data_IF_472875400367
#
_entry.id   IF_472875400367
#
_cell.length_a   1.000
_cell.length_b   1.000
_cell.length_c   1.000
_cell.angle_alpha   90.00
_cell.angle_beta   90.00
_cell.angle_gamma   90.00
#
_symmetry.space_group_name_H-M   'P 1'
#
loop_
_entity.id
_entity.type
_entity.pdbx_description
1 polymer ?
#
# COMPACT_ATOMS: atom_id res chain seq x y z
N UNK A 1 -17.15 3.39 38.93
CA UNK A 1 -16.93 3.46 37.50
C UNK A 1 -16.15 4.75 36.70
N UNK A 2 -15.30 4.60 36.12
CA UNK A 2 -14.44 5.35 35.32
C UNK A 2 -14.90 6.75 35.17
N UNK A 3 -14.11 7.72 35.72
CA UNK A 3 -14.40 9.16 35.31
C UNK A 3 -14.75 9.19 33.67
N UNK A 4 -14.66 8.52 33.10
CA UNK A 4 -13.94 8.54 31.42
C UNK A 4 -15.65 8.01 31.03
N UNK A 5 -16.08 6.75 31.95
CA UNK A 5 -17.00 6.25 30.96
C UNK A 5 -17.00 4.94 30.08
N UNK A 6 -15.56 4.61 29.80
CA UNK A 6 -15.15 3.41 29.24
C UNK A 6 -14.21 2.66 30.34
N UNK A 7 -14.72 1.24 30.08
CA UNK A 7 -14.46 0.29 30.98
C UNK A 7 -13.47 -1.16 30.48
N UNK A 8 -13.48 -1.03 29.04
CA UNK A 8 -12.58 -1.94 28.14
C UNK A 8 -12.33 -1.50 26.97
N UNK A 9 -11.41 -1.48 26.31
CA UNK A 9 -10.13 -0.22 24.94
C UNK A 9 -9.61 -1.47 24.28
N UNK A 10 -9.67 -2.05 23.25
CA UNK A 10 -9.11 -2.43 22.44
C UNK A 10 -7.57 -1.61 21.87
N UNK A 11 -7.01 -1.46 21.26
CA UNK A 11 -5.56 -1.01 21.21
C UNK A 11 -4.61 -1.53 20.17
N UNK A 12 -4.58 -0.76 19.10
CA UNK A 12 -3.59 -1.11 18.16
C UNK A 12 -2.27 -1.22 18.89
N UNK A 13 -1.76 -2.55 19.09
CA UNK A 13 -0.35 -2.30 19.36
C UNK A 13 0.70 -3.29 18.76
N UNK A 14 2.05 -2.22 18.27
CA UNK A 14 2.94 -2.65 17.85
C UNK A 14 4.21 -2.67 18.72
N UNK A 15 4.19 -3.47 19.97
CA UNK A 15 5.38 -3.60 20.72
C UNK A 15 6.28 -2.73 20.84
N UNK A 16 5.90 -1.27 20.54
CA UNK A 16 6.79 -0.52 20.33
C UNK A 16 7.00 0.72 21.46
N UNK A 17 7.61 1.29 21.76
CA UNK A 17 7.53 2.13 22.93
C UNK A 17 7.02 2.90 23.21
N UNK A 18 5.90 3.84 21.99
CA UNK A 18 4.50 4.83 22.05
C UNK A 18 3.42 3.63 22.46
N UNK A 19 3.43 2.67 21.79
CA UNK A 19 2.08 2.01 21.53
C UNK A 19 2.17 1.21 23.31
N UNK A 20 3.26 0.90 24.13
CA UNK A 20 3.75 0.23 25.55
C UNK A 20 3.54 0.91 26.44
N UNK A 21 3.32 2.36 25.91
CA UNK A 21 3.41 3.45 26.93
C UNK A 21 1.78 4.00 26.66
N UNK A 22 1.27 4.39 25.81
CA UNK A 22 -0.21 3.96 25.25
C UNK A 22 -1.22 3.13 26.64
N UNK A 23 -0.37 1.51 26.43
CA UNK A 23 -1.52 0.61 26.87
C UNK A 23 -1.12 1.00 28.72
N UNK A 24 0.00 1.38 29.04
CA UNK A 24 -0.07 1.50 30.60
C UNK A 24 -1.17 3.32 30.84
N UNK A 25 -0.72 4.27 30.06
CA UNK A 25 -1.68 5.44 29.90
C UNK A 25 -3.22 5.01 30.39
N UNK A 26 -3.56 4.28 28.99
CA UNK A 26 -4.72 3.72 29.15
C UNK A 26 -5.18 3.33 30.44
N UNK A 27 -4.70 2.04 31.42
CA UNK A 27 -5.16 1.65 32.16
C UNK A 27 -5.11 2.52 33.31
N UNK A 28 -3.94 3.57 33.32
CA UNK A 28 -4.07 4.62 34.70
C UNK A 28 -5.01 5.43 34.75
N UNK A 29 -5.12 6.63 33.35
CA UNK A 29 -6.02 7.83 32.82
C UNK A 29 -7.27 7.62 32.95
N UNK A 30 -7.27 6.29 31.82
CA UNK A 30 -8.93 5.73 32.01
C UNK A 30 -9.58 4.86 32.80
N UNK A 31 -8.61 4.21 34.09
CA UNK A 31 -9.05 3.04 35.12
C UNK A 31 -9.77 1.67 34.14
N UNK A 32 -9.41 1.61 33.29
CA UNK A 32 -9.94 0.60 31.93
C UNK A 32 -9.25 -0.16 31.90
N UNK A 33 -9.72 -1.81 31.58
CA UNK A 33 -9.05 -2.84 30.59
C UNK A 33 -8.47 -2.65 29.52
N UNK A 34 -7.53 -2.88 29.16
CA UNK A 34 -6.70 -2.93 27.49
C UNK A 34 -6.70 -4.20 27.48
N UNK A 35 -7.00 -4.23 26.07
CA UNK A 35 -7.29 -5.40 25.12
C UNK A 35 -6.43 -4.82 24.03
N UNK A 36 -5.04 -6.01 23.82
CA UNK A 36 -4.21 -5.64 22.91
C UNK A 36 -4.53 -6.30 21.31
N UNK A 37 -4.22 -5.55 20.47
CA UNK A 37 -4.05 -6.45 19.34
C UNK A 37 -2.96 -6.11 18.16
N UNK A 38 -2.33 -6.94 17.73
CA UNK A 38 -0.80 -7.07 16.53
C UNK A 38 -0.98 -7.84 15.52
N UNK A 39 -1.36 -7.06 14.63
CA UNK A 39 -1.58 -7.77 13.04
C UNK A 39 0.02 -7.87 12.40
N UNK A 40 0.38 -9.10 12.10
CA UNK A 40 1.42 -9.71 11.42
C UNK A 40 0.71 -9.65 9.76
N UNK A 41 1.07 -8.49 9.53
CA UNK A 41 1.01 -8.17 7.78
C UNK A 41 2.18 -8.05 7.04
N UNK A 42 3.47 -8.71 7.43
CA UNK A 42 4.52 -8.92 6.46
C UNK A 42 5.93 -8.33 7.38
N UNK A 43 6.16 -7.69 8.36
CA UNK A 43 6.68 -6.61 9.01
C UNK A 43 7.79 -7.31 9.91
N UNK A 44 7.74 -8.98 9.51
CA UNK A 44 9.13 -9.62 10.08
C UNK A 44 9.27 -9.66 11.65
N UNK A 45 9.71 -9.75 12.35
CA UNK A 45 10.22 -9.96 13.55
C UNK A 45 9.45 -9.55 15.05
N UNK A 46 8.98 -7.90 14.54
CA UNK A 46 8.63 -7.70 15.62
C UNK A 46 7.03 -7.98 15.99
N UNK A 47 6.96 -9.28 15.67
CA UNK A 47 5.15 -9.42 16.03
C UNK A 47 5.55 -10.25 17.43
N UNK A 48 6.54 -11.10 17.11
CA UNK A 48 6.28 -11.99 18.41
C UNK A 48 6.70 -11.17 20.04
N UNK A 49 7.85 -10.31 20.18
CA UNK A 49 8.31 -9.73 21.57
C UNK A 49 7.11 -8.62 22.07
N UNK A 50 6.06 -8.61 21.00
CA UNK A 50 4.90 -7.93 21.34
C UNK A 50 3.90 -8.29 22.78
N UNK A 51 3.83 -9.85 22.66
CA UNK A 51 3.26 -10.36 23.54
C UNK A 51 3.97 -10.66 25.29
N UNK A 52 4.97 -11.02 25.19
CA UNK A 52 5.54 -10.52 26.27
C UNK A 52 5.68 -8.88 27.15
N UNK A 53 5.66 -8.18 25.87
CA UNK A 53 5.61 -6.74 26.94
C UNK A 53 4.33 -6.56 27.44
N UNK A 54 3.35 -7.20 26.49
CA UNK A 54 1.44 -6.96 26.43
C UNK A 54 1.67 -7.37 28.18
N UNK A 55 2.10 -9.25 28.72
CA UNK A 55 2.15 -9.43 29.87
C UNK A 55 2.51 -8.80 30.45
N UNK A 56 3.59 -8.77 30.60
CA UNK A 56 4.94 -7.75 31.08
C UNK A 56 3.95 -6.72 32.43
N UNK A 57 2.98 -6.16 31.41
CA UNK A 57 2.20 -5.00 31.99
C UNK A 57 0.96 -5.18 32.57
N UNK A 58 0.73 -6.57 32.72
CA UNK A 58 -0.39 -7.36 33.22
C UNK A 58 -1.85 -7.27 32.16
N UNK A 59 -1.55 -7.08 30.76
CA UNK A 59 -2.54 -7.44 29.66
C UNK A 59 -2.71 -8.78 29.73
N UNK A 60 -4.32 -9.17 29.80
CA UNK A 60 -4.37 -10.67 30.15
C UNK A 60 -5.22 -10.81 28.31
N UNK A 61 -5.78 -10.40 27.39
CA UNK A 61 -6.38 -10.27 26.74
C UNK A 61 -5.65 -9.54 25.44
N UNK A 62 -5.10 -10.49 24.43
CA UNK A 62 -3.74 -10.07 23.86
C UNK A 62 -3.80 -10.85 22.45
N UNK A 63 -4.15 -10.50 21.61
CA UNK A 63 -4.19 -10.94 19.88
C UNK A 63 -3.08 -10.70 19.08
N UNK A 64 -2.60 -11.65 18.72
CA UNK A 64 -1.30 -11.67 17.74
C UNK A 64 -2.37 -12.57 16.42
N UNK A 65 -2.36 -11.70 15.28
CA UNK A 65 -2.68 -12.66 14.39
C UNK A 65 -2.09 -12.62 12.95
N UNK A 66 -1.93 -13.47 12.10
CA UNK A 66 -1.30 -13.23 10.93
C UNK A 66 -2.60 -13.22 10.06
N UNK A 67 -2.55 -12.07 9.22
CA UNK A 67 -3.56 -11.55 8.40
C UNK A 67 -2.59 -11.14 7.10
N UNK A 68 -1.31 -11.56 6.78
CA UNK A 68 -0.46 -11.57 5.31
C UNK A 68 -1.57 -11.91 4.30
N UNK A 69 -1.98 -13.22 4.19
CA UNK A 69 -2.76 -13.67 3.47
C UNK A 69 -4.21 -12.49 2.75
N UNK A 70 -5.00 -12.31 4.38
CA UNK A 70 -5.71 -11.34 3.76
C UNK A 70 -5.49 -10.21 2.96
N UNK A 71 -4.60 -9.53 3.88
CA UNK A 71 -4.00 -8.30 3.46
C UNK A 71 -3.54 -8.37 2.11
N UNK A 72 -2.91 -9.20 1.41
CA UNK A 72 -2.50 -9.38 0.33
C UNK A 72 -3.94 -10.01 -0.53
N UNK A 73 -4.75 -10.82 -0.33
CA UNK A 73 -5.47 -11.13 -1.39
C UNK A 73 -6.70 -9.58 -1.72
N UNK A 74 -7.05 -9.53 -0.17
CA UNK A 74 -8.36 -8.23 -0.01
C UNK A 74 -8.29 -6.88 0.40
N UNK A 75 -7.07 -6.74 -0.09
CA UNK A 75 -6.53 -5.44 -0.13
C UNK A 75 -5.83 -4.80 -1.53
N UNK A 76 -4.30 -5.63 -0.68
CA UNK A 76 -3.08 -5.07 -2.18
C UNK A 76 -3.75 -5.88 -3.36
N UNK A 77 -4.12 -6.56 -3.64
CA UNK A 77 -4.61 -7.10 -4.72
C UNK A 77 -5.51 -6.36 -5.61
N UNK A 78 -6.96 -6.18 -4.67
CA UNK A 78 -7.39 -4.87 -5.34
C UNK A 78 -7.19 -3.45 -5.70
N UNK A 79 -5.92 -3.22 -5.00
CA UNK A 79 -5.91 -1.98 -5.21
C UNK A 79 -4.62 -1.90 -6.64
N UNK A 80 -3.98 -3.37 -6.78
CA UNK A 80 -3.15 -3.35 -7.67
C UNK A 80 -4.17 -3.52 -9.13
N UNK A 81 -5.40 -4.06 -9.22
CA UNK A 81 -6.59 -3.98 -10.22
C UNK A 81 -6.80 -2.75 -10.67
N UNK A 82 -6.61 -1.89 -10.20
CA UNK A 82 -6.64 -0.22 -10.40
C UNK A 82 -5.74 0.48 -11.18
N UNK A 83 -4.53 -0.30 -10.93
CA UNK A 83 -3.07 0.36 -11.23
C UNK A 83 -2.67 1.38 -10.17
N UNK A 84 -3.15 1.51 -8.66
CA UNK A 84 -3.41 2.55 -7.95
C UNK A 84 -1.94 2.81 -7.54
N UNK A 85 -1.72 4.53 -8.00
CA UNK A 85 -0.65 4.89 -7.69
C UNK A 85 -0.71 6.38 -7.14
N UNK A 86 -0.49 7.13 -5.81
CA UNK A 86 -0.49 8.08 -5.67
C UNK A 86 0.33 9.12 -5.80
N UNK A 87 0.14 10.22 -6.57
CA UNK A 87 0.52 11.19 -6.95
C UNK A 87 1.69 10.84 -7.97
N UNK A 88 1.80 10.00 -8.70
CA UNK A 88 2.45 9.11 -9.94
C UNK A 88 3.23 8.20 -9.24
N UNK A 89 3.86 8.02 -8.12
CA UNK A 89 4.86 7.32 -7.50
C UNK A 89 4.37 6.48 -6.61
N UNK A 90 3.68 6.95 -5.34
CA UNK A 90 3.55 6.09 -4.04
C UNK A 90 2.31 5.05 -4.20
N UNK A 91 3.30 3.73 -4.29
CA UNK A 91 2.90 2.30 -4.51
C UNK A 91 1.42 2.22 -3.07
N UNK A 92 1.22 3.15 -2.30
CA UNK A 92 0.15 3.22 -0.64
C UNK A 92 0.46 1.59 0.09
N UNK A 93 1.63 1.64 0.35
CA UNK A 93 1.82 0.70 1.20
C UNK A 93 1.64 1.23 2.81
N UNK A 94 1.87 1.83 3.00
CA UNK A 94 1.10 1.90 4.56
C UNK A 94 -0.56 2.47 4.37
N UNK A 95 -0.74 3.55 3.54
CA UNK A 95 -2.17 3.52 3.58
C UNK A 95 -3.31 2.22 3.70
N UNK A 96 -2.81 1.37 2.43
CA UNK A 96 -3.74 -0.28 2.28
C UNK A 96 -3.45 -0.50 3.66
N UNK A 97 -2.40 -0.46 4.35
CA UNK A 97 -2.58 -1.63 5.69
C UNK A 97 -3.73 -1.00 6.40
N UNK A 98 -3.74 0.24 6.64
CA UNK A 98 -4.51 0.52 8.01
C UNK A 98 -6.39 0.31 7.81
N UNK A 99 -6.84 0.34 6.89
CA UNK A 99 -8.32 -0.22 6.62
C UNK A 99 -8.48 -2.03 7.28
N UNK A 100 -7.45 -2.84 7.08
CA UNK A 100 -7.59 -3.67 7.49
C UNK A 100 -7.21 -4.07 8.56
N UNK A 101 -6.33 -3.33 9.67
CA UNK A 101 -6.11 -3.31 10.78
C UNK A 101 -7.46 -2.99 12.00
N UNK A 102 -7.53 -1.34 11.28
CA UNK A 102 -9.21 -1.39 12.10
C UNK A 102 -10.19 -1.87 12.05
N UNK A 103 -10.31 -3.00 10.51
CA UNK A 103 -11.46 -3.85 10.45
C UNK A 103 -11.68 -4.32 11.54
N UNK A 104 -9.98 -5.31 11.98
CA UNK A 104 -9.64 -6.35 13.07
C UNK A 104 -9.91 -5.72 14.33
N UNK A 105 -9.03 -4.14 14.28
CA UNK A 105 -9.78 -3.79 15.52
C UNK A 105 -10.77 -3.44 16.20
N UNK A 106 -11.85 -3.17 15.30
CA UNK A 106 -13.49 -3.46 15.29
C UNK A 106 -13.93 -4.64 15.73
N UNK A 107 -13.63 -5.62 14.98
CA UNK A 107 -14.08 -7.10 15.47
C UNK A 107 -13.58 -7.70 16.59
N UNK A 108 -12.50 -7.18 16.80
CA UNK A 108 -12.23 -7.68 18.21
C UNK A 108 -12.66 -6.78 19.20
N UNK A 109 -13.13 -5.45 19.53
CA UNK A 109 -14.15 -4.67 20.00
C UNK A 109 -15.30 -5.39 20.33
N UNK A 110 -16.07 -5.76 19.44
CA UNK A 110 -17.25 -6.31 19.31
C UNK A 110 -17.39 -7.49 20.11
N UNK A 111 -15.80 -8.78 19.73
CA UNK A 111 -16.11 -9.63 20.38
C UNK A 111 -15.60 -9.51 21.93
N UNK A 112 -15.12 -8.84 22.61
CA UNK A 112 -14.72 -8.28 23.13
C UNK A 112 -15.88 -7.44 24.40
N UNK A 113 -16.63 -7.29 23.49
CA UNK A 113 -17.97 -6.26 24.17
C UNK A 113 -17.07 -4.65 24.67
N UNK A 114 -15.96 -4.83 23.99
CA UNK A 114 -15.11 -3.56 24.33
C UNK A 114 -15.80 -1.76 23.82
N UNK A 115 -15.66 -1.08 24.87
CA UNK A 115 -16.42 0.39 24.48
C UNK A 115 -15.82 1.50 23.43
N UNK A 116 -14.82 1.20 23.62
CA UNK A 116 -13.80 1.64 22.58
C UNK A 116 -12.47 0.89 21.65
N UNK A 117 -12.08 2.13 20.90
CA UNK A 117 -10.54 1.68 20.63
C UNK A 117 -9.54 2.59 20.76
N UNK A 118 -8.07 2.30 20.38
CA UNK A 118 -7.16 3.18 20.88
C UNK A 118 -6.20 2.92 19.77
N UNK A 119 -5.33 3.76 19.27
CA UNK A 119 -4.14 3.85 18.14
C UNK A 119 -3.24 4.37 18.53
N UNK A 120 -1.64 4.34 18.48
CA UNK A 120 -0.86 5.44 18.01
C UNK A 120 -0.27 6.15 17.27
N UNK A 121 -1.41 6.32 16.35
CA UNK A 121 -1.14 7.34 15.54
C UNK A 121 -1.00 8.83 16.03
N UNK A 122 -0.06 9.35 15.31
CA UNK A 122 0.39 10.99 15.76
C UNK A 122 -0.49 12.14 15.16
N UNK A 123 -0.88 13.20 15.93
CA UNK A 123 -2.08 14.24 15.00
C UNK A 123 -1.22 14.63 13.96
N UNK A 124 0.13 14.78 13.92
CA UNK A 124 1.04 15.14 12.38
C UNK A 124 0.86 14.04 11.00
N UNK A 125 0.50 12.79 11.29
CA UNK A 125 -0.12 11.29 10.53
C UNK A 125 -1.23 11.24 9.48
N UNK A 126 -1.05 10.78 8.83
CA UNK A 126 -2.17 10.59 7.55
C UNK A 126 -2.88 8.98 8.48
N UNK A 127 -2.30 8.29 9.85
CA UNK A 127 -2.74 7.31 10.04
C UNK A 127 -3.85 7.39 11.01
N UNK A 128 -3.71 8.63 11.73
CA UNK A 128 -5.22 8.95 12.71
C UNK A 128 -5.99 8.81 11.48
N UNK A 129 -6.03 9.59 10.78
CA UNK A 129 -7.33 9.55 9.47
C UNK A 129 -8.06 8.58 9.13
N UNK A 130 -6.88 7.84 8.83
CA UNK A 130 -7.20 6.05 7.96
C UNK A 130 -7.50 5.10 9.09
N UNK A 131 -7.42 4.89 10.58
CA UNK A 131 -7.82 4.27 11.32
C UNK A 131 -9.48 5.17 12.27
N UNK A 132 -9.09 5.91 12.31
CA UNK A 132 -10.85 6.41 12.37
C UNK A 132 -12.05 6.58 11.57
N UNK A 133 -11.41 6.77 10.56
CA UNK A 133 -12.76 6.34 9.04
C UNK A 133 -12.67 5.09 9.09
N UNK A 134 -11.55 4.09 8.90
CA UNK A 134 -12.16 2.91 8.75
C UNK A 134 -13.03 2.30 9.90
N UNK A 135 -12.98 2.50 11.33
CA UNK A 135 -13.92 2.66 12.39
C UNK A 135 -15.11 3.00 12.90
N UNK A 136 -15.40 4.54 12.25
CA UNK A 136 -16.54 4.83 12.04
C UNK A 136 -17.14 4.25 10.51
N UNK A 137 -16.75 4.04 10.09
CA UNK A 137 -17.50 3.43 8.63
C UNK A 137 -18.09 1.84 8.91
N UNK A 138 -17.07 0.76 9.91
CA UNK A 138 -17.31 -0.55 10.54
C UNK A 138 -18.31 -0.58 11.53
N UNK A 139 -18.20 0.48 12.66
CA UNK A 139 -18.75 0.98 13.48
C UNK A 139 -18.88 2.19 14.56
N UNK A 140 -20.42 2.44 13.48
CA UNK A 140 -19.92 4.43 13.80
C UNK A 140 -20.64 4.66 15.11
N UNK A 141 -20.77 3.82 16.45
CA UNK A 141 -20.65 4.23 17.56
C UNK A 141 -19.65 4.34 17.82
N UNK A 142 -18.82 3.81 17.73
CA UNK A 142 -17.05 3.57 18.31
C UNK A 142 -16.93 4.68 19.14
N UNK A 143 -15.95 4.63 20.18
CA UNK A 143 -15.23 5.83 20.66
C UNK A 143 -13.82 5.28 20.45
N UNK A 144 -13.26 6.52 20.07
CA UNK A 144 -11.71 6.29 19.48
C UNK A 144 -11.03 7.40 20.20
N UNK A 145 -9.82 6.85 21.03
CA UNK A 145 -8.85 7.39 22.00
C UNK A 145 -7.66 7.33 21.40
N UNK A 146 -7.36 8.56 20.92
CA UNK A 146 -6.59 9.02 20.31
C UNK A 146 -5.12 9.82 21.08
N UNK A 147 -4.58 9.16 21.94
CA UNK A 147 -3.58 9.50 23.29
C UNK A 147 -2.37 10.15 22.62
N UNK A 148 -1.91 10.53 21.70
CA UNK A 148 -1.52 11.74 21.00
C UNK A 148 -1.91 12.95 21.16
N UNK A 149 -2.92 12.98 21.15
CA UNK A 149 -3.86 14.53 21.29
C UNK A 149 -4.59 14.82 22.46
N UNK A 150 -4.24 14.00 23.73
CA UNK A 150 -4.70 14.03 24.90
C UNK A 150 -3.52 14.05 26.09
N UNK A 151 -2.59 13.46 25.41
CA UNK A 151 -1.57 13.53 26.90
C UNK A 151 -0.70 14.64 26.42
N UNK A 152 0.52 14.89 27.25
CA UNK A 152 0.85 15.69 27.72
C UNK A 152 2.57 15.00 27.33
N UNK A 153 2.62 14.04 26.71
CA UNK A 153 3.95 13.30 26.57
C UNK A 153 4.40 13.74 25.32
N UNK A 154 4.94 14.81 25.15
CA UNK A 154 5.51 15.30 23.79
C UNK A 154 6.76 15.12 22.65
N UNK A 155 7.33 14.37 23.82
CA UNK A 155 8.90 14.33 23.56
C UNK A 155 9.33 12.68 23.79
N UNK A 156 10.71 12.65 23.22
CA UNK A 156 11.00 10.95 23.45
C UNK A 156 11.23 10.82 25.12
N UNK A 157 11.66 12.71 25.77
CA UNK A 157 12.48 12.65 26.94
C UNK A 157 11.13 12.04 27.89
N UNK A 158 10.21 12.41 27.83
CA UNK A 158 8.99 12.56 28.19
C UNK A 158 8.08 11.03 28.04
N UNK A 159 8.68 10.29 27.48
CA UNK A 159 8.06 9.08 27.30
C UNK A 159 8.42 8.32 27.98
N UNK A 160 10.22 8.12 27.57
CA UNK A 160 10.77 7.51 28.62
C UNK A 160 10.74 7.96 30.03
N UNK A 161 10.68 9.23 30.64
CA UNK A 161 10.50 9.10 31.29
C UNK A 161 9.28 8.35 32.25
N UNK A 162 8.10 8.49 31.76
CA UNK A 162 6.84 7.91 32.38
C UNK A 162 7.53 6.38 32.12
N UNK A 163 7.43 5.60 30.80
CA UNK A 163 8.28 4.21 31.06
C UNK A 163 8.45 3.77 32.19
N UNK A 164 9.91 4.53 32.69
CA UNK A 164 10.28 4.53 34.13
C UNK A 164 9.40 4.59 35.35
N UNK A 165 8.81 5.46 35.63
CA UNK A 165 7.56 5.31 36.41
C UNK A 165 6.72 4.96 36.34
N UNK A 166 6.37 3.88 35.75
CA UNK A 166 5.63 2.83 35.50
C UNK A 166 6.31 1.36 35.17
N UNK A 167 7.25 1.37 35.42
CA UNK A 167 8.19 0.31 34.82
C UNK A 167 7.64 -0.67 33.91
N UNK A 168 7.68 0.38 32.58
CA UNK A 168 7.42 -0.41 31.29
C UNK A 168 8.72 -0.86 30.89
N UNK A 169 8.44 -1.93 30.23
CA UNK A 169 9.47 -2.85 29.79
C UNK A 169 10.33 -2.15 28.18
N UNK A 170 11.17 -1.48 28.76
CA UNK A 170 11.81 -0.72 27.53
C UNK A 170 12.83 -1.46 27.05
N UNK A 171 12.99 -2.22 25.52
CA UNK A 171 14.46 -2.50 25.28
C UNK A 171 15.29 -1.36 25.38
N UNK A 172 16.53 -1.32 25.95
CA UNK A 172 17.44 -0.58 25.79
C UNK A 172 18.15 -1.29 24.77
N UNK A 173 18.06 -1.12 23.58
CA UNK A 173 18.55 -1.90 22.35
C UNK A 173 20.19 -0.60 22.44
N UNK A 174 21.10 -0.97 23.35
CA UNK A 174 22.12 -0.15 23.07
C UNK A 174 22.87 -0.69 21.74
N UNK A 175 22.89 0.14 20.95
CA UNK A 175 24.26 0.08 19.53
C UNK A 175 22.99 0.01 18.55
N UNK A 176 21.92 -0.06 17.56
CA UNK A 176 21.66 0.04 16.20
C UNK A 176 19.89 0.23 16.26
N UNK A 177 19.50 1.01 16.48
CA UNK A 177 18.32 1.52 16.17
C UNK A 177 18.22 2.44 14.93
N UNK A 178 17.57 2.40 14.10
CA UNK A 178 18.38 3.05 12.58
C UNK A 178 17.32 4.46 13.27
N UNK A 179 18.09 5.08 12.67
CA UNK A 179 17.17 6.41 13.30
C UNK A 179 16.04 7.14 12.72
N UNK A 180 15.62 6.24 11.46
CA UNK A 180 14.24 6.53 10.62
C UNK A 180 13.57 5.79 11.59
N UNK A 181 12.00 6.61 11.57
CA UNK A 181 11.10 5.96 11.76
C UNK A 181 10.76 5.38 10.55
N UNK A 182 10.16 3.67 10.81
CA UNK A 182 9.88 3.03 9.71
C UNK A 182 8.58 2.23 9.89
N UNK A 183 8.13 1.96 8.46
CA UNK A 183 6.49 1.10 8.88
C UNK A 183 7.05 -0.06 7.87
N UNK A 184 6.55 -1.22 8.32
CA UNK A 184 6.59 -2.52 6.95
C UNK A 184 5.92 -3.50 6.98
N UNK A 185 5.67 -3.90 5.78
CA UNK A 185 3.86 -5.13 5.66
C UNK A 185 5.16 -5.81 4.41
N UNK A 186 4.11 -6.53 3.56
CA UNK A 186 4.37 -7.18 2.47
C UNK A 186 4.89 -6.72 1.20
N UNK A 187 3.64 -5.37 1.48
CA UNK A 187 4.07 -4.24 -0.06
C UNK A 187 5.59 -3.21 0.03
N UNK A 188 5.71 -2.87 1.29
CA UNK A 188 6.76 -1.97 1.20
C UNK A 188 7.44 -1.83 3.00
N UNK A 189 8.83 -1.29 2.79
CA UNK A 189 9.20 -0.49 4.04
C UNK A 189 9.15 0.84 3.45
N UNK A 190 8.89 1.61 4.71
CA UNK A 190 8.94 3.28 4.35
C UNK A 190 9.97 3.47 5.31
N UNK A 191 10.56 4.54 5.50
CA UNK A 191 11.73 5.67 5.75
C UNK A 191 11.37 6.67 6.04
N UNK A 192 10.99 7.63 7.14
CA UNK A 192 10.74 8.45 7.71
C UNK A 192 11.82 9.18 8.34
N UNK A 193 11.85 10.92 8.32
CA UNK A 193 12.72 11.64 9.65
C UNK A 193 13.95 11.96 9.36
N UNK A 194 14.91 12.26 10.22
CA UNK A 194 16.39 12.22 10.20
C UNK A 194 17.12 13.10 9.52
N UNK A 195 17.64 12.52 8.33
CA UNK A 195 18.77 13.16 7.27
C UNK A 195 17.48 13.14 6.17
N UNK A 196 16.22 11.94 6.13
CA UNK A 196 15.25 12.61 5.36
C UNK A 196 14.64 13.99 5.37
N UNK A 197 14.51 14.51 6.43
CA UNK A 197 13.87 15.64 6.36
C UNK A 197 14.40 16.82 5.71
N UNK A 198 15.83 16.94 5.30
CA UNK A 198 15.96 17.68 4.18
C UNK A 198 16.42 17.02 3.06
N UNK A 199 14.97 17.07 1.75
CA UNK A 199 14.86 16.77 0.68
C UNK A 199 16.03 16.91 -0.44
N UNK A 200 17.13 17.13 -0.26
CA UNK A 200 18.59 17.70 -0.89
C UNK A 200 19.53 16.80 -0.26
N UNK A 201 19.40 16.05 0.69
CA UNK A 201 20.17 14.86 1.30
C UNK A 201 20.04 13.42 0.87
N UNK A 202 21.27 13.06 -0.13
CA UNK A 202 20.75 11.28 -0.50
C UNK A 202 20.78 10.65 0.90
N UNK A 203 19.72 9.63 0.31
CA UNK A 203 19.61 8.45 1.45
C UNK A 203 20.58 7.74 1.75
N UNK A 204 21.09 7.36 3.18
CA UNK A 204 22.11 6.45 3.23
C UNK A 204 22.15 5.17 2.71
N UNK A 205 23.38 4.81 2.45
CA UNK A 205 23.47 3.53 1.60
C UNK A 205 23.03 2.10 2.60
N UNK A 206 23.12 2.29 3.86
CA UNK A 206 23.32 0.80 5.29
C UNK A 206 21.25 1.30 5.56
N UNK A 207 20.74 2.11 5.07
CA UNK A 207 18.94 2.70 5.58
C UNK A 207 18.24 0.71 4.63
N UNK A 208 18.53 0.82 3.41
CA UNK A 208 18.13 0.25 2.89
C UNK A 208 18.07 -1.14 3.17
N UNK A 209 16.80 -2.09 3.43
CA UNK A 209 16.85 -3.52 3.89
C UNK A 209 16.59 -4.52 2.97
N UNK A 210 15.79 -4.43 2.11
CA UNK A 210 15.02 -5.29 1.39
C UNK A 210 16.25 -5.20 0.04
N UNK A 211 16.59 -4.71 -0.65
CA UNK A 211 16.61 -4.24 -1.95
C UNK A 211 18.63 -3.82 -1.81
N UNK A 212 19.10 -4.59 -2.88
CA UNK A 212 20.43 -3.97 -2.96
C UNK A 212 20.66 -2.84 -3.56
N UNK A 213 21.48 -2.23 -3.89
CA UNK A 213 21.53 -1.03 -4.53
C UNK A 213 22.04 -1.45 -6.36
N UNK A 214 21.40 -0.87 -7.01
CA UNK A 214 22.02 -1.39 -8.75
C UNK A 214 22.95 -1.32 -8.95
N UNK A 215 24.13 -1.08 -8.45
CA UNK A 215 25.68 -0.82 -8.79
C UNK A 215 26.02 -2.26 -8.11
N UNK A 216 25.37 -2.67 -6.87
CA UNK A 216 25.30 -4.41 -6.18
C UNK A 216 24.81 -5.15 -6.78
N UNK A 217 23.56 -5.06 -7.57
CA UNK A 217 22.75 -5.99 -8.09
C UNK A 217 23.48 -7.31 -9.44
N UNK A 218 23.18 -8.10 -9.17
CA UNK A 218 24.43 -9.01 -10.28
C UNK A 218 24.20 -8.62 -11.75
N UNK A 219 25.05 -8.83 -11.87
CA UNK A 219 25.66 -8.76 -13.41
C UNK A 219 24.56 -9.32 -14.65
N UNK A 220 23.87 -10.76 -13.66
CA UNK A 220 23.53 -11.37 -14.86
C UNK A 220 21.60 -10.83 -14.89
N UNK A 221 21.37 -10.86 -15.48
CA UNK A 221 19.53 -10.36 -15.41
C UNK A 221 19.18 -11.52 -14.93
N UNK A 222 17.68 -11.83 -14.40
CA UNK A 222 16.70 -12.68 -13.87
C UNK A 222 15.82 -12.79 -14.73
N UNK A 223 15.13 -13.74 -15.19
CA UNK A 223 13.71 -13.45 -16.03
C UNK A 223 12.82 -14.39 -15.39
N UNK A 224 11.16 -13.71 -14.96
CA UNK A 224 10.26 -14.51 -14.39
C UNK A 224 8.68 -14.65 -15.09
N UNK A 225 8.64 -15.35 -14.82
CA UNK A 225 7.01 -15.64 -15.77
C UNK A 225 5.67 -15.22 -14.45
N UNK A 226 5.19 -14.12 -14.80
CA UNK A 226 3.78 -14.45 -14.15
C UNK A 226 2.57 -14.26 -14.99
N UNK A 227 1.91 -15.41 -14.41
CA UNK A 227 0.63 -15.83 -14.60
C UNK A 227 -0.83 -15.19 -14.05
N UNK A 228 -1.88 -14.48 -14.65
CA UNK A 228 -2.24 -13.66 -14.42
C UNK A 228 -3.87 -14.43 -14.44
N UNK A 229 -4.62 -14.57 -13.65
CA UNK A 229 -6.27 -14.55 -13.88
C UNK A 229 -7.29 -13.54 -13.28
N UNK A 230 -7.87 -12.94 -14.22
CA UNK A 230 -8.68 -12.04 -13.77
C UNK A 230 -7.94 -10.42 -13.26
N UNK A 231 -6.95 -10.55 -13.93
CA UNK A 231 -5.74 -9.35 -13.06
C UNK A 231 -5.24 -9.73 -11.91
N UNK A 232 -5.91 -10.55 -11.40
CA UNK A 232 -4.71 -11.37 -10.47
C UNK A 232 -3.23 -11.97 -10.86
N UNK A 233 -1.94 -12.02 -10.11
CA UNK A 233 -1.51 -12.81 -10.37
C UNK A 233 -1.32 -14.07 -9.08
N UNK A 234 -1.98 -15.55 -10.00
CA UNK A 234 -1.80 -16.63 -9.51
C UNK A 234 -0.72 -17.22 -9.53
N UNK A 235 0.16 -17.29 -10.45
CA UNK A 235 1.16 -18.13 -10.59
C UNK A 235 2.80 -17.70 -10.94
N UNK A 236 4.00 -18.32 -10.38
CA UNK A 236 5.40 -17.05 -10.63
C UNK A 236 6.06 -18.43 -11.38
N UNK A 237 6.64 -18.69 -12.67
CA UNK A 237 7.29 -19.47 -13.34
C UNK A 237 6.55 -20.91 -13.50
N UNK A 238 5.33 -20.68 -13.85
CA UNK A 238 4.21 -22.06 -13.71
C UNK A 238 3.97 -22.58 -12.08
N UNK A 239 4.55 -22.33 -11.33
CA UNK A 239 4.10 -23.12 -10.01
C UNK A 239 2.84 -21.98 -9.15
N UNK A 240 1.71 -22.48 -9.11
CA UNK A 240 0.62 -21.73 -8.05
C UNK A 240 0.98 -21.31 -6.73
N UNK A 241 0.89 -19.98 -6.53
CA UNK A 241 0.94 -19.57 -5.40
C UNK A 241 -0.15 -18.41 -4.94
N UNK A 242 0.01 -18.65 -3.49
CA UNK A 242 -1.31 -17.82 -3.20
C UNK A 242 -0.79 -16.25 -3.16
N UNK A 243 -1.59 -15.23 -2.96
CA UNK A 243 -1.30 -14.35 -2.94
C UNK A 243 -0.22 -13.73 -2.00
N UNK A 244 -0.02 -14.01 -0.57
CA UNK A 244 0.88 -13.58 0.24
C UNK A 244 2.04 -14.12 -0.47
N UNK A 245 2.54 -15.20 -0.75
CA UNK A 245 3.35 -16.15 -1.27
C UNK A 245 4.46 -15.57 -2.47
N UNK A 246 3.13 -14.88 -3.67
CA UNK A 246 3.64 -14.44 -4.85
C UNK A 246 4.24 -13.03 -4.31
N UNK A 247 3.59 -11.86 -3.21
CA UNK A 247 4.19 -11.37 -2.85
C UNK A 247 5.72 -11.23 -2.24
N UNK A 248 5.85 -12.15 -0.85
CA UNK A 248 7.20 -12.52 -0.74
C UNK A 248 8.09 -13.14 -1.39
N UNK A 249 7.75 -13.90 -2.32
CA UNK A 249 9.06 -14.31 -3.91
C UNK A 249 9.19 -13.15 -4.72
N UNK A 250 8.46 -12.15 -5.15
CA UNK A 250 8.30 -11.08 -5.62
C UNK A 250 9.54 -9.96 -4.73
N UNK A 251 9.38 -9.85 -3.71
CA UNK A 251 10.19 -9.12 -2.89
C UNK A 251 11.72 -9.51 -3.06
N UNK A 252 11.41 -11.09 -2.70
CA UNK A 252 12.58 -11.27 -2.83
C UNK A 252 13.92 -11.36 -3.91
N UNK A 253 12.93 -11.71 -5.35
CA UNK A 253 13.54 -11.63 -6.29
C UNK A 253 13.89 -9.86 -6.62
N UNK A 254 12.71 -9.28 -6.50
CA UNK A 254 13.29 -7.56 -6.53
C UNK A 254 14.33 -7.04 -6.32
N UNK A 255 13.85 -7.51 -4.87
CA UNK A 255 15.24 -6.63 -3.80
C UNK A 255 16.70 -7.23 -4.53
N UNK A 256 16.85 -8.47 -4.19
CA UNK A 256 17.86 -9.41 -5.49
C UNK A 256 18.85 -8.21 -6.13
N UNK A 257 17.58 -7.99 -7.26
CA UNK A 257 17.70 -7.18 -8.54
C UNK A 257 18.04 -5.70 -8.01
N UNK A 258 17.99 -5.12 -7.21
CA UNK A 258 18.16 -3.99 -6.74
C UNK A 258 16.90 -2.96 -7.52
N UNK A 259 15.49 -3.65 -7.28
CA UNK A 259 14.22 -3.03 -7.71
C UNK A 259 13.69 -2.40 -6.48
N UNK A 260 12.60 -1.25 -6.71
CA UNK A 260 11.76 -0.42 -5.46
C UNK A 260 12.34 -0.13 -5.14
N UNK A 261 12.84 0.79 -4.98
CA UNK A 261 13.54 1.98 -4.39
C UNK A 261 12.97 3.24 -5.04
N UNK A 262 12.39 4.15 -3.73
CA UNK A 262 12.02 5.27 -4.06
C UNK A 262 11.50 6.26 -3.12
N UNK A 263 11.91 7.37 -3.42
CA UNK A 263 12.42 9.09 -2.55
C UNK A 263 11.38 9.72 -3.52
N UNK A 264 10.54 10.33 -2.58
CA UNK A 264 9.09 10.49 -2.48
C UNK A 264 8.74 12.01 -1.67
N UNK A 265 8.52 13.01 -1.90
CA UNK A 265 7.87 14.21 -1.64
C UNK A 265 5.89 14.03 -1.83
N UNK A 266 5.51 13.87 -0.77
CA UNK A 266 4.21 13.30 -1.23
C UNK A 266 3.45 14.41 -0.04
N UNK A 267 2.59 15.28 -0.89
CA UNK A 267 1.44 15.61 -0.08
C UNK A 267 0.63 14.97 0.78
N UNK A 268 0.58 15.18 2.08
CA UNK A 268 -0.40 14.66 3.86
C UNK A 268 -1.45 15.22 3.18
N UNK A 269 -3.35 14.36 3.46
CA UNK A 269 -3.96 14.19 3.41
C UNK A 269 -4.40 16.09 4.27
N UNK A 270 -3.24 15.69 5.70
CA UNK A 270 -3.69 16.56 6.73
C UNK A 270 -3.00 18.04 6.39
N UNK A 271 -2.27 18.07 5.07
CA UNK A 271 -1.99 19.71 4.48
C UNK A 271 -0.49 20.03 4.49
N UNK A 272 0.26 18.78 4.89
CA UNK A 272 1.54 18.85 5.08
C UNK A 272 2.48 18.32 3.60
N UNK A 273 3.33 18.81 3.07
CA UNK A 273 4.13 18.28 2.14
C UNK A 273 5.43 16.71 3.60
N UNK A 274 5.45 15.55 3.04
CA UNK A 274 6.51 14.88 3.74
C UNK A 274 7.45 14.18 2.85
N UNK A 275 8.97 14.21 3.02
CA UNK A 275 9.76 12.74 2.04
C UNK A 275 9.39 11.82 2.72
N UNK A 276 9.64 10.78 2.21
CA UNK A 276 9.33 9.53 2.07
C UNK A 276 10.53 8.68 1.56
N UNK A 277 11.21 7.88 1.84
CA UNK A 277 11.57 6.75 1.22
C UNK A 277 11.70 5.55 1.44
N UNK A 278 11.06 4.96 0.29
CA UNK A 278 10.02 3.40 0.38
C UNK A 278 11.55 2.27 -0.13
N UNK A 279 11.11 1.46 0.17
CA UNK A 279 11.19 -0.15 -0.83
C UNK A 279 9.90 -1.05 -1.07
N UNK A 280 9.56 -1.16 -2.61
CA UNK A 280 8.51 -1.53 -3.16
C UNK A 280 8.71 -3.09 -3.96
N UNK A 281 9.63 -3.66 -4.09
CA UNK A 281 10.42 -4.25 -4.59
C UNK A 281 8.69 -5.22 -5.50
N UNK A 282 8.00 -6.15 -4.71
CA UNK A 282 6.88 -6.52 -4.83
C UNK A 282 5.94 -6.19 -6.38
N UNK A 283 5.81 -4.53 -5.57
CA UNK A 283 4.68 -3.29 -6.13
C UNK A 283 5.16 -3.01 -7.61
N UNK A 284 6.62 -2.32 -7.51
CA UNK A 284 7.07 -2.34 -8.71
C UNK A 284 6.83 -3.19 -9.57
N UNK A 285 7.22 -4.71 -9.48
CA UNK A 285 6.86 -5.46 -10.54
C UNK A 285 5.61 -6.26 -11.21
N UNK A 286 4.65 -5.60 -9.87
CA UNK A 286 3.59 -6.33 -9.78
C UNK A 286 2.57 -5.52 -10.92
N UNK A 287 2.69 -3.88 -11.12
CA UNK A 287 2.80 -2.82 -11.64
C UNK A 287 2.59 -2.51 -13.18
N UNK A 288 4.32 -3.51 -12.80
CA UNK A 288 4.77 -3.18 -14.55
C UNK A 288 3.71 -4.37 -15.55
N UNK A 289 4.07 -5.59 -14.44
CA UNK A 289 3.44 -6.46 -14.83
C UNK A 289 1.82 -6.54 -15.73
N UNK A 290 0.89 -6.27 -14.69
CA UNK A 290 -0.06 -5.96 -14.49
C UNK A 290 -0.94 -5.08 -16.21
N UNK A 291 0.01 -3.71 -15.45
CA UNK A 291 -0.17 -2.76 -17.14
C UNK A 291 0.39 -3.45 -18.18
N UNK A 292 1.17 -4.37 -18.13
CA UNK A 292 1.75 -5.35 -19.74
C UNK A 292 0.45 -6.11 -20.24
N UNK A 293 -0.08 -6.99 -18.93
CA UNK A 293 -1.64 -7.92 -19.51
C UNK A 293 -2.35 -7.05 -19.99
N UNK A 294 -2.64 -5.77 -19.49
CA UNK A 294 -3.82 -5.31 -19.82
C UNK A 294 -3.70 -4.31 -20.97
N UNK A 295 -3.04 -4.22 -21.55
CA UNK A 295 -1.90 -3.29 -23.07
C UNK A 295 -2.62 -4.39 -23.97
N UNK A 296 -3.25 -5.52 -23.79
CA UNK A 296 -3.33 -6.69 -25.15
C UNK A 296 -4.59 -7.32 -24.80
N UNK A 297 -5.09 -6.80 -23.39
CA UNK A 297 -6.64 -7.65 -23.38
C UNK A 297 -7.33 -6.69 -22.62
N UNK A 298 -7.67 -5.63 -22.52
CA UNK A 298 -8.31 -4.22 -22.32
C UNK A 298 -8.65 -3.58 -24.22
N UNK A 299 -9.84 -3.02 -23.98
CA UNK A 299 -10.21 -2.13 -25.22
C UNK A 299 -9.75 -0.95 -24.74
N UNK A 300 -9.41 0.17 -25.68
CA UNK A 300 -8.49 1.05 -25.66
C UNK A 300 -9.78 2.09 -24.71
N UNK A 301 -11.11 2.15 -24.93
CA UNK A 301 -11.94 3.16 -24.11
C UNK A 301 -11.83 2.66 -22.95
N UNK A 302 -11.95 1.26 -22.46
CA UNK A 302 -12.13 1.04 -20.87
C UNK A 302 -10.59 0.98 -20.51
N UNK A 303 -9.75 0.69 -20.86
CA UNK A 303 -7.89 1.47 -20.53
C UNK A 303 -8.24 2.61 -19.97
N UNK A 304 -8.79 3.23 -20.93
CA UNK A 304 -8.20 5.10 -20.77
C UNK A 304 -9.22 5.51 -19.55
N UNK A 305 -10.87 4.82 -19.78
CA UNK A 305 -11.23 5.27 -18.37
C UNK A 305 -11.30 4.77 -17.22
N UNK A 306 -10.12 3.77 -16.94
CA UNK A 306 -10.02 3.16 -15.86
C UNK A 306 -8.76 3.79 -15.60
N UNK A 307 -7.66 4.64 -16.57
CA UNK A 307 -6.37 5.18 -15.96
C UNK A 307 -7.50 6.50 -15.39
N UNK A 308 -8.37 7.13 -16.04
CA UNK A 308 -9.07 8.23 -16.07
C UNK A 308 -9.27 8.14 -14.20
N UNK A 309 -9.76 6.93 -13.66
CA UNK A 309 -10.22 6.70 -12.49
C UNK A 309 -9.49 7.02 -11.34
N UNK A 310 -8.15 6.32 -11.90
CA UNK A 310 -7.35 5.39 -10.92
C UNK A 310 -6.61 6.90 -9.50
N UNK A 311 -6.43 8.46 -10.16
CA UNK A 311 -5.91 8.93 -9.06
C UNK A 311 -7.09 8.92 -8.11
N UNK A 312 -8.35 8.97 -8.43
CA UNK A 312 -9.50 9.23 -7.68
C UNK A 312 -9.05 8.07 -6.95
N UNK A 313 -9.04 6.91 -7.17
CA UNK A 313 -9.40 5.30 -6.30
C UNK A 313 -8.08 5.71 -5.53
N UNK A 314 -6.56 6.17 -5.93
CA UNK A 314 -5.37 6.54 -5.03
C UNK A 314 -5.76 7.18 -3.91
N UNK A 315 -6.48 8.48 -4.53
CA UNK A 315 -6.59 9.49 -3.48
C UNK A 315 -7.80 8.88 -2.28
N UNK A 316 -8.53 8.25 -2.48
CA UNK A 316 -9.32 7.53 -1.60
C UNK A 316 -8.67 6.40 -0.82
N UNK A 317 -7.97 6.07 -1.08
CA UNK A 317 -6.84 4.98 -0.25
C UNK A 317 -6.01 5.41 0.88
N UNK A 318 -5.28 6.94 -0.17
CA UNK A 318 -4.88 7.16 0.34
C UNK A 318 -5.19 8.38 1.78
N UNK A 319 -6.18 8.73 1.60
CA UNK A 319 -6.82 9.69 2.81
C UNK A 319 -7.67 8.84 3.70
N UNK A 320 -7.92 7.24 4.02
CA UNK A 320 -8.05 6.67 4.75
C UNK A 320 -9.91 6.66 4.19
N UNK A 321 -10.18 6.35 2.68
CA UNK A 321 -11.90 5.89 2.62
C UNK A 321 -11.85 4.86 1.98
N UNK A 322 -11.36 3.78 2.23
CA UNK A 322 -11.32 2.38 1.70
C UNK A 322 -12.84 1.89 2.19
N UNK A 323 -13.21 1.99 2.88
CA UNK A 323 -14.58 1.60 2.88
C UNK A 323 -16.04 2.31 2.76
N UNK A 324 -15.82 3.98 1.85
CA UNK A 324 -16.16 4.11 1.58
C UNK A 324 -17.41 3.91 0.67
N UNK A 325 -18.45 4.12 0.22
CA UNK A 325 -19.29 3.63 -0.82
C UNK A 325 -18.56 4.07 -2.16
N UNK A 326 -18.00 5.21 -2.43
CA UNK A 326 -17.38 5.69 -3.54
C UNK A 326 -15.97 4.31 -4.30
N UNK A 327 -15.35 4.42 -2.85
CA UNK A 327 -14.29 3.41 -3.31
C UNK A 327 -14.76 1.55 -3.53
N UNK A 328 -15.84 1.65 -3.17
CA UNK A 328 -16.63 0.40 -3.26
C UNK A 328 -17.05 0.27 -4.79
N UNK A 329 -17.54 1.58 -5.12
CA UNK A 329 -18.59 1.78 -6.44
C UNK A 329 -17.13 1.66 -7.96
N UNK A 330 -16.48 2.33 -7.16
CA UNK A 330 -15.06 2.13 -7.95
C UNK A 330 -14.27 0.88 -8.36
N UNK A 331 -14.35 -0.07 -7.42
CA UNK A 331 -13.59 -1.50 -7.21
C UNK A 331 -14.38 -2.03 -8.17
N UNK A 332 -16.04 -2.06 -7.94
CA UNK A 332 -16.83 -2.53 -8.64
C UNK A 332 -16.74 -2.49 -10.73
N UNK A 333 -16.55 -1.68 -10.61
CA UNK A 333 -16.06 -0.76 -12.16
C UNK A 333 -14.51 -1.56 -12.37
N UNK A 334 -13.91 -1.36 -11.79
CA UNK A 334 -12.30 -1.91 -12.01
C UNK A 334 -12.70 -3.30 -11.60
N UNK A 335 -13.40 -4.25 -11.15
CA UNK A 335 -12.96 -5.90 -11.19
C UNK A 335 -14.00 -6.38 -12.47
N UNK A 336 -14.65 -5.42 -12.53
CA UNK A 336 -15.52 -6.01 -14.06
C UNK A 336 -14.33 -5.57 -15.54
N UNK A 337 -13.49 -4.77 -14.88
CA UNK A 337 -12.38 -4.72 -16.17
C UNK A 337 -11.72 -5.47 -16.50
N UNK A 338 -11.45 -6.44 -15.65
CA UNK A 338 -10.64 -7.46 -15.00
C UNK A 338 -11.12 -8.62 -15.39
N UNK A 339 -12.13 -9.06 -15.80
CA UNK A 339 -12.98 -9.75 -16.10
C UNK A 339 -12.00 -11.09 -17.69
N UNK A 340 -11.51 -10.02 -18.39
CA UNK A 340 -10.55 -10.78 -19.51
C UNK A 340 -9.46 -10.42 -19.35
N UNK A 341 -8.92 -9.88 -18.23
CA UNK A 341 -6.87 -9.80 -18.02
C UNK A 341 -6.77 -11.05 -17.79
N UNK A 342 -6.15 -12.06 -18.33
CA UNK A 342 -5.76 -12.98 -18.40
C UNK A 342 -5.01 -13.66 -19.64
N UNK A 343 -3.83 -14.26 -18.72
CA UNK A 343 -2.54 -14.47 -19.72
C UNK A 343 -1.30 -14.44 -19.08
N UNK A 344 0.00 -14.45 -19.45
CA UNK A 344 1.06 -14.54 -19.19
C UNK A 344 1.86 -13.34 -19.50
N UNK A 345 3.10 -12.56 -18.62
CA UNK A 345 3.55 -11.70 -18.65
C UNK A 345 5.10 -12.56 -18.41
N UNK A 346 6.12 -11.75 -19.19
CA UNK A 346 7.43 -12.17 -19.06
C UNK A 346 8.23 -11.01 -19.19
N UNK A 347 9.01 -11.17 -17.63
CA UNK A 347 9.67 -10.09 -17.30
C UNK A 347 11.23 -10.28 -16.85
N UNK A 348 11.98 -9.25 -17.49
CA UNK A 348 13.58 -9.23 -17.50
C UNK A 348 13.46 -8.33 -16.13
N UNK A 349 14.40 -8.91 -15.21
CA UNK A 349 14.93 -8.20 -14.25
C UNK A 349 16.24 -7.46 -13.91
N UNK A 350 16.35 -6.68 -13.86
CA UNK A 350 17.98 -6.07 -14.14
C UNK A 350 18.56 -4.79 -13.72
N UNK A 351 19.73 -4.68 -12.69
CA UNK A 351 19.98 -3.64 -11.72
C UNK A 351 19.06 -2.17 -12.01
N UNK A 352 17.60 -2.86 -11.09
CA UNK A 352 16.52 -1.80 -10.75
C UNK A 352 15.62 -1.53 -11.47
N UNK A 353 15.99 -2.16 -12.60
CA UNK A 353 14.67 -2.53 -13.99
C UNK A 353 14.10 -3.29 -13.99
N UNK A 354 12.82 -2.90 -13.83
CA UNK A 354 11.80 -3.84 -14.64
C UNK A 354 11.60 -3.79 -16.16
N UNK A 355 11.49 -4.84 -17.08
CA UNK A 355 11.83 -4.70 -18.37
C UNK A 355 10.76 -5.74 -18.83
N UNK A 356 9.28 -5.27 -19.49
CA UNK A 356 8.57 -6.00 -20.37
C UNK A 356 9.28 -7.05 -20.94
N UNK A 357 9.23 -7.91 -21.66
CA UNK A 357 10.15 -8.99 -22.47
C UNK A 357 9.38 -10.06 -23.16
N UNK A 358 7.78 -9.94 -23.02
CA UNK A 358 6.86 -10.60 -23.45
C UNK A 358 5.48 -10.98 -22.73
N UNK A 359 4.58 -10.75 -23.75
CA UNK A 359 3.24 -10.88 -22.98
C UNK A 359 2.60 -11.71 -24.13
N UNK A 360 1.32 -12.63 -23.75
CA UNK A 360 0.43 -13.64 -23.96
C UNK A 360 -0.64 -13.19 -23.59
N UNK A 361 -1.84 -13.51 -24.29
CA UNK A 361 -3.16 -14.46 -23.99
C UNK A 361 -3.70 -15.46 -25.06
N UNK A 362 -4.31 -16.94 -24.64
CA UNK A 362 -4.42 -17.42 -25.78
C UNK A 362 -6.33 -17.35 -26.32
N UNK A 363 -6.97 -16.37 -24.80
CA UNK A 363 -8.49 -16.45 -25.12
C UNK A 363 -8.39 -15.11 -24.46
N UNK A 364 -8.22 -13.89 -24.44
CA UNK A 364 -8.56 -12.39 -24.40
C UNK A 364 -7.93 -11.17 -25.02
N UNK A 365 -6.38 -11.43 -25.90
CA UNK A 365 -5.92 -10.91 -26.49
C UNK A 365 -6.81 -9.79 -27.70
N UNK A 366 -6.74 -8.96 -27.39
CA UNK A 366 -7.24 -8.10 -28.46
C UNK A 366 -6.16 -7.75 -29.64
N UNK A 367 -4.85 -8.10 -29.42
CA UNK A 367 -3.68 -7.98 -30.43
C UNK A 367 -4.24 -8.79 -31.04
N UNK A 368 -4.23 -8.29 -32.82
CA UNK A 368 -4.29 -9.23 -33.86
C UNK A 368 -3.04 -8.68 -34.92
N UNK A 369 -1.96 -9.65 -35.14
CA UNK A 369 -1.08 -9.41 -35.90
C UNK A 369 -1.50 -9.51 -37.31
N UNK A 370 -1.96 -9.68 -37.44
CA UNK A 370 -2.63 -9.79 -39.35
C UNK A 370 -3.27 -8.55 -39.81
N UNK A 371 -4.06 -7.63 -38.08
CA UNK A 371 -4.32 -6.35 -38.71
C UNK A 371 -2.78 -5.05 -38.30
N UNK A 372 -2.13 -5.76 -37.62
CA UNK A 372 -1.09 -4.31 -36.73
C UNK A 372 0.20 -4.96 -37.52
N UNK A 373 0.24 -5.33 -38.16
CA UNK A 373 1.23 -5.70 -39.24
C UNK A 373 1.42 -4.53 -40.51
N UNK A 374 2.65 -4.32 -40.73
CA UNK A 374 3.11 -3.12 -42.09
C UNK A 374 2.31 -3.90 -43.17
N UNK A 375 2.52 -5.22 -43.27
CA UNK A 375 2.44 -5.97 -44.78
C UNK A 375 0.79 -6.19 -44.72
N UNK A 376 0.86 -5.86 -46.25
CA UNK A 376 -1.18 -5.52 -46.61
C UNK A 376 -1.46 -6.59 -46.90
N UNK A 377 -1.49 -7.87 -46.38
CA UNK A 377 -1.19 -9.23 -46.94
C UNK A 377 -2.74 -10.08 -47.05
N UNK A 378 -3.73 -9.51 -46.51
CA UNK A 378 -5.03 -10.00 -45.81
C UNK A 378 -6.68 -9.40 -45.98
N UNK A 379 -5.91 -8.01 -46.57
CA UNK A 379 -6.91 -7.16 -46.71
C UNK A 379 -8.28 -7.12 -45.71
N UNK A 380 -7.36 -7.40 -44.78
CA UNK A 380 -8.37 -6.94 -43.10
C UNK A 380 -8.47 -6.01 -42.68
N UNK A 381 -7.53 -4.68 -43.04
CA UNK A 381 -7.62 -3.23 -42.80
C UNK A 381 -7.77 -2.56 -44.38
N UNK A 382 -8.71 -1.78 -44.65
CA UNK A 382 -8.76 -0.71 -45.71
C UNK A 382 -8.46 0.51 -45.29
N UNK A 383 -7.14 0.65 -45.99
CA UNK A 383 -6.30 2.12 -46.05
C UNK A 383 -6.78 3.37 -46.19
N UNK A 384 -7.79 2.99 -47.27
CA UNK A 384 -8.34 4.02 -47.70
C UNK A 384 -9.63 4.62 -46.50
N UNK A 385 -10.19 3.89 -45.93
CA UNK A 385 -11.19 5.08 -44.51
C UNK A 385 -10.71 5.58 -43.95
N UNK A 386 -9.51 5.63 -43.70
CA UNK A 386 -8.18 6.43 -42.95
C UNK A 386 -8.54 7.67 -43.06
N UNK A 387 -8.91 7.96 -44.67
CA UNK A 387 -9.23 9.41 -45.11
C UNK A 387 -10.20 9.96 -44.96
N UNK A 388 -11.09 9.42 -44.91
CA UNK A 388 -12.56 9.91 -44.35
C UNK A 388 -12.52 10.82 -42.71
N UNK A 389 -11.91 9.51 -41.94
CA UNK A 389 -12.09 9.83 -40.45
C UNK A 389 -10.83 10.72 -40.30
N UNK A 390 -10.23 10.96 -40.59
CA UNK A 390 -9.17 12.12 -40.45
C UNK A 390 -9.52 13.37 -41.63
N UNK A 391 -10.00 13.19 -41.99
CA UNK A 391 -10.83 14.37 -42.84
C UNK A 391 -12.49 14.87 -42.04
N UNK A 392 -13.02 14.07 -41.07
CA UNK A 392 -13.86 14.44 -40.08
C UNK A 392 -13.45 15.22 -39.10
N UNK A 393 -12.40 14.56 -38.91
CA UNK A 393 -11.61 14.69 -36.99
C UNK A 393 -10.74 15.72 -37.38
N UNK A 394 -10.18 16.23 -38.84
CA UNK A 394 -9.51 17.62 -38.89
C UNK A 394 -10.73 19.00 -39.46
N UNK A 395 -11.85 18.72 -39.39
CA UNK A 395 -13.17 19.29 -39.66
C UNK A 395 -12.74 20.80 -38.45
N UNK A 396 -12.56 20.54 -37.12
CA UNK A 396 -12.71 21.80 -36.36
C UNK A 396 -11.60 22.39 -36.27
N UNK A 397 -10.46 21.85 -36.63
CA UNK A 397 -9.17 22.14 -36.41
C UNK A 397 -9.11 22.80 -37.31
N UNK A 398 -9.55 22.80 -38.87
CA UNK A 398 -9.22 24.27 -40.08
C UNK A 398 -10.51 24.87 -39.61
N UNK A 399 -11.57 24.83 -38.75
CA UNK A 399 -12.12 25.48 -38.41
C UNK A 399 -11.84 27.01 -37.76
N UNK A 400 -10.88 26.09 -36.41
CA UNK A 400 -10.28 27.11 -35.95
C UNK A 400 -8.97 27.66 -36.58
N UNK A 401 -8.63 27.14 -37.25
CA UNK A 401 -7.17 27.82 -38.12
C UNK A 401 -7.85 29.37 -39.01
N UNK A 402 -8.76 28.57 -39.84
CA UNK A 402 -9.17 29.77 -40.67
C UNK A 402 -9.92 31.02 -39.90
N UNK A 403 -10.64 30.87 -38.56
CA UNK A 403 -10.31 32.07 -37.97
C UNK A 403 -9.65 32.49 -37.58
N UNK A 404 -8.27 32.28 -37.01
CA UNK A 404 -6.89 32.58 -36.66
C UNK A 404 -6.54 33.04 -37.70
N UNK A 405 -6.70 33.13 -38.81
CA UNK A 405 -5.80 33.23 -40.22
C UNK A 405 -6.55 34.73 -41.07
N UNK A 406 -7.77 34.69 -40.41
CA UNK A 406 -8.94 35.84 -40.80
C UNK A 406 -9.03 37.78 -39.83
N UNK A 407 -7.76 37.34 -38.83
CA UNK A 407 -7.93 38.29 -38.16
C UNK A 407 -5.71 38.95 -38.27
#
# INVERSE_FOLDING_TARGET
MSQSGVNKVVLAYSGGLDTSIIAKWLQVEYDCKVVTFTADIGQGEEVEPARAKAEAMGIKEIYIEDLREEFARDFVFPMFRANAIYEGEYLLGTSIARPLIAKRLVEIAQQTGADAISHGATGKGNDQVRFELGAYALMPGVKVIAPWREWDLNSRDSLMKYAEEHDIPVEQKRGTKSPYSMDANLLHISYEGDILEDPWAEPEVDMWRWTVSPEAAPDQPAYVELQFQQGDIVAIDGVAMSPATVMETLNKLGGENGIGRDDIVENRYVGMKSRGCYETPAGTIMLKAHRAIESITLDREAAHLKDELMPKYASLVYNGYWWSPERQMLQELIDASQATVNGVVRLKLYKGNVMVVGRKSDSDSLFDASIATFEDDAGAYNQQDAEGFIKLNALRLRIAAGKRQGD
#
